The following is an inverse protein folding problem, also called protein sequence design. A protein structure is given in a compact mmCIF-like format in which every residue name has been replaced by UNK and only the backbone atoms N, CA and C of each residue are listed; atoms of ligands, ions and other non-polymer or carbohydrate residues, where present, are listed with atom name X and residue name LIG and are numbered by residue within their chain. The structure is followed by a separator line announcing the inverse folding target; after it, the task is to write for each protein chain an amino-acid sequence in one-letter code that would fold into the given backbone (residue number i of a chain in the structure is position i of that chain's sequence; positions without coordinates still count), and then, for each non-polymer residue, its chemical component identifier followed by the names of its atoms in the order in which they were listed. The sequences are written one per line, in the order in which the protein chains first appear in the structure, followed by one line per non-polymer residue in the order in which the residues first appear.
data_IF_458079083613
#
_entry.id   IF_458079083613
#
_cell.length_a   1.000
_cell.length_b   1.000
_cell.length_c   1.000
_cell.angle_alpha   90.00
_cell.angle_beta   90.00
_cell.angle_gamma   90.00
#
_symmetry.space_group_name_H-M   'P 1'
#
loop_
_entity.id
_entity.type
_entity.pdbx_description
1 polymer ?
#
# COMPACT_ATOMS: atom_id res chain seq x y z
N UNK A 1 -4.92 -13.50 -18.75
CA UNK A 1 -5.41 -12.85 -17.08
C UNK A 1 -5.47 -14.14 -15.86
N UNK A 2 -4.37 -14.87 -16.13
CA UNK A 2 -4.40 -16.45 -15.25
C UNK A 2 -3.79 -15.91 -13.71
N UNK A 3 -3.13 -14.46 -13.25
CA UNK A 3 -2.77 -14.18 -12.43
C UNK A 3 -3.15 -13.05 -10.94
N UNK A 4 -4.70 -12.84 -11.77
CA UNK A 4 -5.34 -11.33 -11.21
C UNK A 4 -5.46 -11.57 -9.51
N UNK A 5 -5.76 -12.60 -8.74
CA UNK A 5 -5.71 -13.04 -7.55
C UNK A 5 -4.50 -12.93 -6.96
N UNK A 6 -3.10 -13.33 -7.47
CA UNK A 6 -2.25 -13.11 -6.97
C UNK A 6 -1.33 -11.76 -7.09
N UNK A 7 -2.25 -11.03 -8.01
CA UNK A 7 -1.21 -9.81 -8.33
C UNK A 7 -2.42 -9.00 -6.75
N UNK A 8 -3.24 -9.09 -6.84
CA UNK A 8 -4.26 -8.57 -5.84
C UNK A 8 -3.66 -8.34 -4.33
N UNK A 9 -2.86 -10.03 -4.03
CA UNK A 9 -2.08 -10.69 -2.59
C UNK A 9 -0.76 -9.53 -2.94
N UNK A 10 -0.28 -9.70 -3.84
CA UNK A 10 0.92 -8.99 -3.98
C UNK A 10 1.13 -7.58 -3.62
N UNK A 11 -0.08 -7.04 -4.35
CA UNK A 11 -0.20 -5.49 -4.00
C UNK A 11 -0.24 -4.89 -2.17
N UNK A 12 -1.30 -5.73 -1.84
CA UNK A 12 -1.54 -5.87 -0.23
C UNK A 12 -0.25 -5.80 0.27
N UNK A 13 0.54 -7.35 0.19
CA UNK A 13 2.06 -8.00 0.80
C UNK A 13 2.72 -7.23 0.83
N UNK A 14 2.61 -6.03 -0.62
CA UNK A 14 4.53 -5.59 -0.82
C UNK A 14 3.65 -3.78 0.09
N UNK A 15 2.52 -3.86 0.16
CA UNK A 15 2.47 -2.65 0.64
C UNK A 15 1.50 -0.94 0.01
N UNK A 16 1.88 -1.82 -1.41
CA UNK A 16 1.00 -0.89 -2.56
C UNK A 16 -0.38 -0.46 -2.31
N UNK A 17 -0.99 -1.32 -1.62
CA UNK A 17 -2.66 -1.37 -1.49
C UNK A 17 -2.77 -2.01 0.19
N UNK A 18 -3.26 -1.16 0.55
CA UNK A 18 -4.04 -1.66 2.31
C UNK A 18 -5.27 -1.81 2.47
N UNK A 19 -5.97 -2.66 3.07
CA UNK A 19 -6.89 -2.91 3.58
C UNK A 19 -7.04 -2.79 4.82
N UNK A 20 -8.29 -1.76 5.03
CA UNK A 20 -8.55 -1.36 6.38
C UNK A 20 -10.31 -0.90 5.78
N UNK A 21 -11.16 -0.70 7.09
CA UNK A 21 -12.51 -0.11 7.46
C UNK A 21 -12.88 0.71 7.89
N UNK A 22 -13.85 1.44 7.77
CA UNK A 22 -14.63 2.58 8.82
C UNK A 22 -15.80 2.23 9.23
N UNK A 23 -15.95 2.14 10.78
CA UNK A 23 -17.64 2.01 11.18
C UNK A 23 -18.11 3.12 11.98
N UNK A 24 -18.64 4.30 12.11
CA UNK A 24 -18.65 5.17 12.19
C UNK A 24 -19.78 4.62 13.75
N UNK A 25 -20.60 3.48 13.76
CA UNK A 25 -21.19 2.90 14.66
C UNK A 25 -20.15 2.81 16.36
N UNK A 26 -18.94 2.24 15.72
CA UNK A 26 -18.02 2.20 16.98
C UNK A 26 -17.85 3.81 17.66
N UNK A 27 -17.99 4.74 17.31
CA UNK A 27 -17.85 6.31 17.80
C UNK A 27 -18.66 6.23 19.02
N UNK A 28 -19.88 5.97 18.58
CA UNK A 28 -21.52 5.92 19.81
C UNK A 28 -21.05 4.72 20.90
N UNK A 29 -20.54 3.56 20.54
CA UNK A 29 -19.64 2.97 21.83
C UNK A 29 -18.18 3.53 22.20
N UNK A 30 -17.80 4.43 21.71
CA UNK A 30 -16.39 4.93 22.76
C UNK A 30 -15.11 4.25 22.13
N UNK A 31 -15.09 3.57 20.71
CA UNK A 31 -14.44 2.77 20.50
C UNK A 31 -13.70 3.74 18.97
N UNK A 32 -12.65 3.25 18.94
CA UNK A 32 -11.83 3.56 17.07
C UNK A 32 -12.66 3.13 16.48
N UNK A 33 -13.34 3.96 15.41
CA UNK A 33 -13.99 3.66 13.90
C UNK A 33 -12.88 3.21 13.20
N UNK A 34 -11.70 2.92 13.19
CA UNK A 34 -10.96 2.78 11.71
C UNK A 34 -10.14 1.87 12.42
N UNK A 35 -10.39 0.61 11.49
CA UNK A 35 -9.57 -0.47 11.22
C UNK A 35 -8.55 -1.10 10.36
N UNK A 36 -7.58 -1.02 10.76
CA UNK A 36 -6.68 -1.61 9.71
C UNK A 36 -6.39 -3.55 10.08
N UNK A 37 -6.74 -3.76 8.80
CA UNK A 37 -6.53 -5.31 8.46
C UNK A 37 -5.60 -5.78 7.69
N UNK A 38 -5.10 -4.99 7.10
CA UNK A 38 -3.65 -5.23 6.25
C UNK A 38 -2.61 -5.22 7.08
N UNK A 39 -2.02 -6.50 6.99
CA UNK A 39 -0.26 -6.71 8.37
C UNK A 39 0.75 -5.59 7.94
N UNK A 40 1.54 -5.63 8.52
CA UNK A 40 2.61 -4.64 8.06
C UNK A 40 3.26 -5.55 6.88
N UNK A 41 3.25 -4.18 6.01
CA UNK A 41 4.34 -4.91 4.49
C UNK A 41 5.80 -4.64 4.63
N UNK A 42 5.69 -5.72 3.51
CA UNK A 42 7.06 -6.59 3.09
C UNK A 42 7.48 -5.54 2.19
N UNK A 43 8.04 -4.29 2.59
CA UNK A 43 8.58 -3.05 1.49
C UNK A 43 9.79 -3.46 0.96
N UNK A 44 10.17 -4.40 0.78
CA UNK A 44 11.45 -5.10 -0.12
C UNK A 44 11.14 -6.05 -1.50
N UNK A 45 9.51 -5.78 -1.19
CA UNK A 45 8.82 -6.44 -2.43
C UNK A 45 8.21 -5.11 -3.06
N UNK A 46 8.19 -3.79 -2.55
CA UNK A 46 7.40 -2.98 -2.82
C UNK A 46 8.12 -2.68 -4.91
N UNK A 47 8.94 -2.57 -5.17
CA UNK A 47 9.52 -1.92 -6.28
C UNK A 47 9.52 -3.38 -7.15
N UNK A 48 9.81 -4.95 -6.99
CA UNK A 48 9.48 -5.80 -7.52
C UNK A 48 8.39 -5.79 -7.85
N UNK A 49 7.10 -5.43 -7.36
CA UNK A 49 5.55 -5.59 -7.55
C UNK A 49 5.36 -4.86 -8.71
N UNK A 50 5.69 -3.15 -8.83
CA UNK A 50 6.13 -2.10 -9.59
C UNK A 50 6.54 -2.70 -10.85
N UNK A 51 7.77 -3.37 -11.01
CA UNK A 51 8.13 -4.28 -12.01
C UNK A 51 7.56 -5.37 -12.79
N UNK A 52 6.87 -5.61 -12.00
CA UNK A 52 6.29 -7.02 -12.65
C UNK A 52 5.22 -6.72 -13.49
N UNK A 53 4.10 -5.53 -13.42
CA UNK A 53 3.25 -4.68 -14.51
C UNK A 53 3.95 -4.13 -15.42
N UNK A 54 3.24 -4.15 -16.60
CA UNK A 54 3.63 -3.27 -17.82
C UNK A 54 3.51 -1.96 -17.85
N UNK A 55 2.58 -1.22 -16.71
CA UNK A 55 1.70 0.05 -16.59
C UNK A 55 3.59 0.96 -16.15
N UNK A 56 4.40 -0.17 -15.51
CA UNK A 56 5.66 0.61 -14.72
C UNK A 56 6.51 -0.26 -15.36
N UNK A 57 6.82 -0.95 -15.97
CA UNK A 57 7.84 -1.63 -16.90
C UNK A 57 8.39 -0.77 -18.13
N UNK A 58 7.46 0.02 -18.54
CA UNK A 58 7.22 0.78 -19.94
C UNK A 58 8.16 1.97 -19.25
N UNK A 59 8.05 2.60 -18.82
CA UNK A 59 8.25 3.93 -18.10
C UNK A 59 10.06 3.54 -17.65
N UNK A 60 10.09 2.50 -16.79
CA UNK A 60 11.56 1.95 -16.44
C UNK A 60 12.15 1.75 -17.53
N UNK A 61 11.75 1.33 -19.18
CA UNK A 61 12.50 0.70 -20.13
C UNK A 61 13.20 2.34 -21.18
N UNK A 62 12.18 2.83 -21.28
CA UNK A 62 11.92 4.31 -21.83
C UNK A 62 12.94 5.52 -21.14
N UNK A 63 12.60 5.72 -19.71
CA UNK A 63 13.34 6.69 -19.09
C UNK A 63 13.68 6.11 -17.47
N UNK A 64 15.42 5.43 -17.67
CA UNK A 64 15.68 4.41 -16.23
C UNK A 64 15.99 5.53 -15.06
N UNK A 65 16.62 6.41 -15.34
CA UNK A 65 16.87 7.42 -14.24
C UNK A 65 15.90 7.78 -13.31
N UNK A 66 15.21 8.41 -14.37
CA UNK A 66 13.74 9.07 -13.54
C UNK A 66 12.51 7.95 -13.64
N UNK A 67 12.36 7.04 -13.71
CA UNK A 67 11.25 5.81 -13.78
C UNK A 67 11.77 5.49 -12.02
N UNK A 68 13.13 5.03 -11.44
CA UNK A 68 14.24 4.89 -10.97
C UNK A 68 13.81 5.84 -9.61
N UNK A 69 14.03 7.56 -9.86
CA UNK A 69 13.41 8.32 -9.30
C UNK A 69 11.44 8.04 -8.80
N UNK A 70 10.73 8.05 -9.59
CA UNK A 70 9.40 8.09 -9.74
C UNK A 70 9.03 6.71 -8.75
N UNK A 71 10.01 5.81 -8.45
CA UNK A 71 9.65 4.16 -7.79
C UNK A 71 9.98 4.74 -6.30
N UNK A 72 11.12 5.39 -6.03
CA UNK A 72 11.63 5.66 -4.53
C UNK A 72 10.76 6.47 -4.07
N UNK A 73 10.32 7.42 -4.84
CA UNK A 73 8.76 8.54 -4.60
C UNK A 73 7.85 7.84 -3.88
N UNK A 74 7.46 7.03 -5.07
CA UNK A 74 6.04 5.97 -4.53
C UNK A 74 6.28 4.90 -3.81
N UNK A 75 7.16 4.61 -3.27
CA UNK A 75 7.81 3.53 -1.94
C UNK A 75 7.60 4.79 -1.24
N UNK A 76 8.43 5.63 -0.89
CA UNK A 76 8.36 6.19 0.41
C UNK A 76 6.65 7.07 0.35
N UNK A 77 6.43 7.20 -0.76
CA UNK A 77 4.51 7.62 0.00
C UNK A 77 3.81 6.53 0.55
N UNK A 78 4.27 5.38 -0.29
CA UNK A 78 3.34 4.25 0.39
C UNK A 78 3.53 4.36 1.63
N UNK A 79 4.96 4.43 1.73
CA UNK A 79 5.01 4.24 3.33
C UNK A 79 4.76 5.34 4.56
N UNK A 80 5.03 6.62 4.15
CA UNK A 80 3.70 7.64 4.76
C UNK A 80 2.41 7.56 4.74
N UNK A 81 1.64 6.57 3.88
CA UNK A 81 0.39 6.53 3.91
C UNK A 81 0.16 5.43 5.18
N UNK A 82 0.92 4.69 4.94
CA UNK A 82 0.90 3.03 5.52
C UNK A 82 0.88 3.58 7.23
N UNK A 83 1.99 4.45 7.34
CA UNK A 83 2.71 5.18 9.23
C UNK A 83 1.02 6.25 8.95
N UNK A 84 0.51 6.60 8.45
CA UNK A 84 -0.80 7.32 8.44
C UNK A 84 -1.67 6.60 9.11
N UNK A 85 -1.93 5.25 8.26
CA UNK A 85 -3.53 4.20 8.63
C UNK A 85 -2.93 3.96 10.41
N UNK A 86 -1.29 3.47 10.66
CA UNK A 86 -1.29 3.11 11.95
C UNK A 86 -1.44 4.14 13.12
N UNK A 87 -1.23 5.53 12.64
CA UNK A 87 -1.62 6.25 13.99
C UNK A 87 -2.89 6.62 13.85
N UNK A 88 -3.72 6.16 12.79
CA UNK A 88 -5.48 5.95 12.60
C UNK A 88 -5.90 4.83 13.35
N UNK A 89 -5.24 3.58 13.53
CA UNK A 89 -5.66 2.80 14.17
C UNK A 89 -5.11 2.83 15.96
N UNK A 90 -4.54 3.59 16.22
CA UNK A 90 -3.97 3.47 17.48
C UNK A 90 -4.55 4.53 17.93
N UNK A 91 -5.39 5.91 17.21
CA UNK A 91 -6.31 6.69 18.12
C UNK A 91 -7.24 6.25 19.11
N UNK A 92 -6.92 6.63 20.24
CA UNK A 92 -8.21 6.71 21.38
C UNK A 92 -8.86 7.73 21.28
N UNK A 93 -10.52 6.95 21.54
CA UNK A 93 -11.78 7.65 21.28
C UNK A 93 -11.98 7.88 22.36
#
# INVERSE_FOLDING_TARGET
MGKAQAEEAAAVECGYWHLWRYNPALEEEGKNPFVLDSKEPQWDKFQDFLKGEVRYASVMKQYPEEAQQLFDAAQEMAQKRYSSYIRMSKMEW
#
